data_IF_015324519284
#
_entry.id   IF_015324519284
#
_cell.length_a   1.000
_cell.length_b   1.000
_cell.length_c   1.000
_cell.angle_alpha   90.00
_cell.angle_beta   90.00
_cell.angle_gamma   90.00
#
_symmetry.space_group_name_H-M   'P 1'
#
loop_
_entity.id
_entity.type
_entity.pdbx_description
1 polymer ?
#
# COMPACT_ATOMS: atom_id res chain seq x y z
N UNK A 1 45.38 43.56 -55.75
CA UNK A 1 45.35 42.19 -55.30
C UNK A 1 43.97 42.48 -54.57
N UNK A 2 43.16 41.71 -54.98
CA UNK A 2 41.66 41.84 -54.26
C UNK A 2 41.12 40.83 -53.60
N UNK A 3 41.43 40.21 -52.22
CA UNK A 3 41.04 39.03 -51.75
C UNK A 3 39.47 39.10 -51.47
N UNK A 4 38.88 38.42 -52.45
CA UNK A 4 36.87 38.09 -52.17
C UNK A 4 37.15 37.19 -51.02
N UNK A 5 36.68 37.09 -49.53
CA UNK A 5 36.65 36.41 -48.76
C UNK A 5 34.94 36.27 -49.52
N UNK A 6 34.45 34.88 -49.55
CA UNK A 6 33.07 34.19 -49.94
C UNK A 6 32.78 33.64 -48.36
N UNK A 7 32.18 34.41 -47.91
CA UNK A 7 31.19 33.65 -46.71
C UNK A 7 30.40 33.11 -46.57
N UNK A 8 30.16 31.83 -47.00
CA UNK A 8 28.99 31.41 -47.31
C UNK A 8 28.82 31.05 -45.66
N UNK A 9 27.63 31.61 -45.20
CA UNK A 9 26.76 31.72 -43.72
C UNK A 9 25.09 30.21 -44.79
N UNK A 10 25.69 29.25 -44.23
CA UNK A 10 24.93 28.66 -44.09
C UNK A 10 24.41 28.01 -42.88
N UNK A 11 22.98 28.78 -43.20
CA UNK A 11 21.46 28.55 -42.11
C UNK A 11 21.54 27.53 -41.74
N UNK A 12 21.52 27.55 -40.37
CA UNK A 12 21.05 26.19 -39.59
C UNK A 12 19.58 25.22 -40.54
N UNK A 13 19.96 24.44 -40.57
CA UNK A 13 18.52 23.56 -40.98
C UNK A 13 17.62 22.75 -39.74
N UNK A 14 17.41 23.96 -39.24
CA UNK A 14 16.44 24.18 -38.13
C UNK A 14 15.33 22.84 -38.28
N UNK A 15 14.59 22.58 -38.97
CA UNK A 15 13.60 21.81 -39.43
C UNK A 15 14.38 20.09 -39.39
N UNK A 16 15.83 20.10 -39.30
CA UNK A 16 16.50 18.93 -39.26
C UNK A 16 16.66 18.76 -37.66
N UNK A 17 17.28 19.77 -37.22
CA UNK A 17 17.64 19.57 -35.75
C UNK A 17 16.22 19.68 -34.89
N UNK A 18 15.16 19.88 -35.26
CA UNK A 18 13.94 19.72 -34.96
C UNK A 18 13.27 18.31 -35.05
N UNK A 19 13.34 17.36 -36.13
CA UNK A 19 12.94 16.25 -36.12
C UNK A 19 13.94 15.51 -35.38
N UNK A 20 15.12 15.81 -35.26
CA UNK A 20 16.32 14.94 -34.18
C UNK A 20 16.13 14.96 -32.78
N UNK A 21 15.59 16.44 -32.66
CA UNK A 21 14.94 16.53 -31.18
C UNK A 21 13.82 16.00 -30.87
N UNK A 22 13.03 15.72 -31.23
CA UNK A 22 11.61 14.81 -31.22
C UNK A 22 11.82 13.51 -31.10
N UNK A 23 12.54 12.80 -33.08
CA UNK A 23 13.23 11.25 -32.34
C UNK A 23 13.44 11.13 -30.92
N UNK A 24 14.60 11.50 -30.37
CA UNK A 24 15.26 11.39 -29.01
C UNK A 24 14.34 11.66 -27.89
N UNK A 25 13.58 12.61 -28.11
CA UNK A 25 12.31 12.67 -27.65
C UNK A 25 11.67 10.69 -27.15
N UNK A 26 10.66 10.92 -28.54
CA UNK A 26 10.02 10.06 -28.47
C UNK A 26 11.30 8.31 -28.60
N UNK A 27 12.37 8.45 -29.02
CA UNK A 27 12.94 6.91 -28.94
C UNK A 27 13.59 7.13 -27.18
N UNK A 28 13.73 8.21 -26.48
CA UNK A 28 13.84 8.19 -24.91
C UNK A 28 12.33 7.62 -23.93
N UNK A 29 11.13 8.52 -24.24
CA UNK A 29 10.18 7.84 -23.84
C UNK A 29 9.83 6.64 -24.42
N UNK A 30 9.55 6.06 -25.42
CA UNK A 30 9.23 4.49 -25.72
C UNK A 30 10.51 3.58 -24.69
N UNK A 31 11.60 4.18 -24.53
CA UNK A 31 12.32 3.01 -23.58
C UNK A 31 12.20 3.15 -22.17
N UNK A 32 11.68 4.50 -21.92
CA UNK A 32 11.11 4.71 -20.13
C UNK A 32 10.12 4.21 -20.63
N UNK A 33 8.92 4.10 -21.37
CA UNK A 33 7.65 3.01 -21.01
C UNK A 33 7.85 1.55 -21.05
N UNK A 34 8.83 1.24 -21.97
CA UNK A 34 8.93 -0.05 -22.42
C UNK A 34 9.70 -0.54 -21.40
N UNK A 35 10.89 0.05 -20.20
CA UNK A 35 10.92 -0.35 -19.21
C UNK A 35 10.47 -0.48 -17.69
N UNK A 36 9.59 0.75 -17.69
CA UNK A 36 8.14 0.87 -16.90
C UNK A 36 7.57 -0.19 -16.88
N UNK A 37 7.18 -0.76 -18.19
CA UNK A 37 6.44 -1.60 -17.93
C UNK A 37 6.72 -3.65 -17.83
N UNK A 38 8.28 -3.65 -18.58
CA UNK A 38 8.63 -4.66 -17.86
C UNK A 38 8.70 -4.70 -16.39
N UNK A 39 9.40 -3.73 -15.43
CA UNK A 39 9.36 -3.46 -13.93
C UNK A 39 7.73 -3.59 -13.59
N UNK A 40 6.78 -2.92 -14.05
CA UNK A 40 6.09 -2.95 -13.56
C UNK A 40 4.92 -4.40 -13.90
N UNK A 41 5.01 -5.13 -14.47
CA UNK A 41 4.19 -6.28 -15.05
C UNK A 41 4.24 -6.98 -13.92
N UNK A 42 5.67 -7.68 -13.54
CA UNK A 42 5.33 -9.39 -12.26
C UNK A 42 5.17 -8.17 -10.95
N UNK A 43 4.44 -6.87 -10.90
CA UNK A 43 3.78 -6.75 -9.68
C UNK A 43 2.40 -6.75 -10.11
N UNK A 44 1.99 -6.26 -10.96
CA UNK A 44 0.43 -6.04 -11.58
C UNK A 44 -0.41 -6.84 -11.99
N UNK A 45 0.47 -8.19 -12.36
CA UNK A 45 -0.14 -9.67 -13.00
C UNK A 45 -0.45 -10.81 -11.78
N UNK A 46 0.30 -10.46 -10.90
CA UNK A 46 -0.31 -11.43 -9.42
C UNK A 46 -2.24 -10.79 -9.34
N UNK A 47 -1.89 -9.68 -9.33
CA UNK A 47 -3.37 -8.56 -8.48
C UNK A 47 -4.61 -9.34 -9.66
N UNK A 48 -4.22 -9.05 -11.13
CA UNK A 48 -4.69 -9.40 -12.20
C UNK A 48 -5.50 -10.66 -12.26
N UNK A 49 -4.10 -11.64 -11.94
CA UNK A 49 -4.58 -13.21 -11.36
C UNK A 49 -5.51 -13.44 -10.34
N UNK A 50 -5.46 -13.06 -9.40
CA UNK A 50 -6.29 -13.07 -8.11
C UNK A 50 -7.57 -12.79 -8.48
N UNK A 51 -7.75 -11.21 -9.24
CA UNK A 51 -8.73 -11.05 -9.74
C UNK A 51 -9.90 -12.07 -11.10
N UNK A 52 -8.97 -11.96 -11.36
CA UNK A 52 -9.30 -13.22 -12.66
C UNK A 52 -9.88 -14.38 -12.19
N UNK A 53 -9.33 -14.91 -11.28
CA UNK A 53 -9.51 -16.45 -10.75
C UNK A 53 -10.82 -16.20 -9.31
N UNK A 54 -10.80 -14.82 -8.94
CA UNK A 54 -12.00 -14.97 -7.83
C UNK A 54 -12.95 -14.22 -8.76
N UNK A 55 -13.60 -14.24 -10.17
CA UNK A 55 -14.33 -13.98 -10.56
C UNK A 55 -14.75 -15.34 -11.47
N UNK A 56 -13.73 -15.94 -11.68
CA UNK A 56 -13.92 -17.38 -12.45
C UNK A 56 -15.24 -18.57 -11.97
N UNK A 57 -15.76 -18.61 -12.36
CA UNK A 57 -16.88 -19.99 -11.99
C UNK A 57 -15.74 -21.55 -11.53
N UNK A 58 -16.69 -22.37 -11.31
CA UNK A 58 -16.49 -23.60 -10.60
C UNK A 58 -15.74 -24.72 -11.89
N UNK A 59 -14.57 -24.81 -12.78
CA UNK A 59 -14.54 -25.39 -13.81
C UNK A 59 -14.03 -24.66 -15.13
N UNK A 60 -13.91 -23.27 -14.66
CA UNK A 60 -13.52 -22.41 -15.57
C UNK A 60 -11.85 -22.24 -15.56
N UNK A 61 -11.42 -22.67 -17.16
CA UNK A 61 -9.92 -22.14 -16.44
C UNK A 61 -9.70 -20.98 -17.06
N UNK A 62 -9.65 -20.55 -15.67
CA UNK A 62 -9.02 -19.20 -14.89
C UNK A 62 -7.38 -18.58 -15.64
N UNK A 63 -6.45 -19.69 -16.31
CA UNK A 63 -5.64 -19.11 -17.33
C UNK A 63 -6.21 -18.96 -18.29
N UNK A 64 -7.57 -19.03 -19.09
CA UNK A 64 -7.41 -18.72 -20.22
C UNK A 64 -8.14 -17.50 -19.93
N UNK A 65 -9.37 -17.06 -18.98
CA UNK A 65 -9.31 -16.07 -19.26
C UNK A 65 -8.40 -14.59 -18.75
N UNK A 66 -7.65 -15.05 -17.79
CA UNK A 66 -6.24 -14.50 -17.35
C UNK A 66 -5.54 -13.69 -18.61
N UNK A 67 -5.12 -14.95 -19.78
CA UNK A 67 -4.44 -14.47 -20.93
C UNK A 67 -5.02 -13.96 -22.31
N UNK A 68 -6.76 -13.71 -22.00
CA UNK A 68 -7.50 -13.36 -22.55
C UNK A 68 -7.33 -11.51 -22.37
N UNK A 69 -7.65 -11.72 -20.91
CA UNK A 69 -7.65 -10.49 -19.93
C UNK A 69 -6.28 -9.28 -20.22
N UNK A 70 -5.57 -9.98 -19.87
CA UNK A 70 -4.19 -9.41 -20.43
C UNK A 70 -3.86 -9.43 -21.83
N UNK A 71 -4.19 -10.01 -22.71
CA UNK A 71 -3.77 -9.64 -24.34
C UNK A 71 -4.76 -8.65 -24.41
N UNK A 72 -5.95 -8.16 -24.30
CA UNK A 72 -6.99 -7.29 -24.33
C UNK A 72 -6.55 -5.74 -23.73
N UNK A 73 -6.01 -5.98 -22.48
CA UNK A 73 -5.13 -4.43 -21.63
C UNK A 73 -4.36 -4.46 -22.80
N UNK A 74 -3.28 -5.37 -22.43
CA UNK A 74 -2.43 -4.89 -23.41
C UNK A 74 -2.43 -4.38 -24.77
N UNK A 75 -3.30 -4.44 -25.19
CA UNK A 75 -3.42 -4.15 -26.90
C UNK A 75 -3.81 -2.77 -26.62
N UNK A 76 -5.21 -2.99 -25.73
CA UNK A 76 -5.26 -1.35 -25.64
C UNK A 76 -5.00 -0.50 -24.98
N UNK A 77 -3.35 -0.58 -23.79
CA UNK A 77 -2.64 -0.02 -23.47
C UNK A 77 -1.52 0.37 -24.61
N UNK A 78 -1.04 -0.80 -25.32
CA UNK A 78 -0.47 -0.54 -26.37
C UNK A 78 -1.09 0.91 -27.06
N UNK A 79 -2.37 0.97 -27.73
CA UNK A 79 -3.00 1.40 -28.53
C UNK A 79 -3.13 3.17 -28.19
N UNK A 80 -3.03 2.89 -26.54
CA UNK A 80 -3.29 4.73 -25.87
C UNK A 80 -2.15 4.97 -25.91
N UNK A 81 -1.12 4.13 -25.60
CA UNK A 81 0.59 4.96 -26.22
C UNK A 81 0.77 5.47 -27.43
N UNK A 82 0.20 4.75 -28.08
CA UNK A 82 0.24 5.04 -29.60
C UNK A 82 0.17 6.03 -29.93
N UNK A 83 -1.22 6.70 -29.33
CA UNK A 83 -2.17 7.52 -29.47
C UNK A 83 -0.89 9.18 -28.63
N UNK A 84 -0.49 8.43 -27.33
CA UNK A 84 0.08 9.17 -26.63
C UNK A 84 1.35 10.25 -27.27
N UNK A 85 1.78 9.42 -28.36
CA UNK A 85 3.24 9.51 -29.03
C UNK A 85 2.89 10.36 -29.76
N UNK A 86 2.00 10.19 -30.92
CA UNK A 86 2.07 9.87 -32.17
C UNK A 86 0.64 10.91 -32.47
N UNK A 87 -0.16 10.99 -32.14
CA UNK A 87 -1.29 12.30 -32.15
C UNK A 87 -0.96 13.23 -31.93
N UNK A 88 -1.39 14.14 -32.72
CA UNK A 88 -1.34 16.11 -32.44
C UNK A 88 -1.96 16.01 -31.07
N UNK A 89 -1.66 16.95 -30.44
CA UNK A 89 -2.02 17.48 -28.80
C UNK A 89 -3.58 18.23 -29.56
N UNK A 90 -4.81 17.80 -28.81
CA UNK A 90 -5.63 18.45 -29.14
C UNK A 90 -7.29 17.39 -28.47
N UNK A 91 -8.35 17.61 -28.90
CA UNK A 91 -9.90 16.95 -28.88
C UNK A 91 -9.44 15.95 -29.79
N UNK A 92 -9.16 15.89 -30.74
CA UNK A 92 -8.90 14.53 -31.60
C UNK A 92 -8.38 13.58 -31.06
N UNK A 93 -7.51 13.80 -30.27
CA UNK A 93 -6.83 12.84 -29.47
C UNK A 93 -7.26 11.95 -28.26
N UNK A 94 -7.31 13.33 -27.89
CA UNK A 94 -8.95 12.93 -26.23
C UNK A 94 -9.88 12.02 -26.64
N UNK A 95 -10.58 12.33 -28.15
CA UNK A 95 -11.82 11.42 -28.63
C UNK A 95 -10.96 9.86 -29.10
N UNK A 96 -10.37 9.60 -29.77
CA UNK A 96 -9.51 8.63 -29.70
C UNK A 96 -8.99 7.95 -28.69
N UNK A 97 -8.24 8.70 -27.51
CA UNK A 97 -8.29 7.84 -26.55
C UNK A 97 -9.34 7.03 -25.88
N UNK A 98 -10.49 8.23 -25.50
CA UNK A 98 -11.94 7.66 -25.15
C UNK A 98 -12.49 6.52 -26.12
N UNK A 99 -12.41 6.64 -27.44
CA UNK A 99 -12.70 5.50 -28.23
C UNK A 99 -11.92 3.82 -28.28
N UNK A 100 -10.47 4.15 -28.06
CA UNK A 100 -9.70 3.15 -27.79
C UNK A 100 -10.19 2.23 -26.18
N UNK A 101 -10.13 3.22 -25.38
CA UNK A 101 -10.77 2.72 -23.79
C UNK A 101 -12.58 1.75 -24.27
N UNK A 102 -13.03 2.76 -24.56
CA UNK A 102 -14.39 2.12 -25.08
C UNK A 102 -14.57 0.85 -25.31
N UNK A 103 -13.48 0.23 -26.64
CA UNK A 103 -13.05 -0.83 -27.34
C UNK A 103 -12.84 -1.19 -26.40
N UNK A 104 -11.75 -1.30 -25.94
CA UNK A 104 -11.05 -2.15 -24.87
C UNK A 104 -11.79 -2.67 -23.80
N UNK A 105 -12.72 -1.61 -23.16
CA UNK A 105 -13.60 -2.00 -21.64
C UNK A 105 -14.89 -3.34 -22.19
N UNK A 106 -15.11 -2.91 -23.59
CA UNK A 106 -16.12 -3.46 -24.67
C UNK A 106 -15.66 -4.92 -24.81
N UNK A 107 -14.32 -4.89 -25.50
CA UNK A 107 -13.76 -6.19 -25.56
C UNK A 107 -13.40 -7.29 -24.35
N UNK A 108 -13.28 -6.29 -23.24
CA UNK A 108 -13.04 -7.06 -22.04
C UNK A 108 -14.71 -7.80 -21.22
N UNK A 109 -15.51 -6.97 -21.68
CA UNK A 109 -16.70 -7.18 -20.98
C UNK A 109 -17.44 -8.39 -22.04
N UNK A 110 -17.07 -8.77 -23.05
CA UNK A 110 -17.78 -9.65 -24.56
C UNK A 110 -16.42 -11.08 -23.90
N UNK A 111 -15.75 -10.88 -23.95
CA UNK A 111 -14.40 -11.49 -24.30
C UNK A 111 -14.58 -12.51 -22.95
N UNK A 112 -15.10 -11.55 -21.75
CA UNK A 112 -14.53 -12.56 -20.17
C UNK A 112 -15.79 -12.29 -19.80
N UNK A 113 -17.10 -11.56 -19.85
CA UNK A 113 -18.21 -11.39 -19.69
C UNK A 113 -18.68 -12.63 -19.17
N UNK A 114 -19.02 -13.41 -20.44
CA UNK A 114 -19.63 -14.55 -20.20
C UNK A 114 -19.17 -15.83 -19.46
N UNK A 115 -18.16 -15.47 -18.98
CA UNK A 115 -17.23 -16.38 -17.49
C UNK A 115 -17.15 -15.99 -16.28
N UNK A 116 -17.57 -14.85 -16.10
CA UNK A 116 -17.47 -13.84 -14.62
C UNK A 116 -18.94 -14.96 -13.76
N UNK A 117 -18.81 -14.93 -12.71
CA UNK A 117 -19.37 -15.36 -11.85
C UNK A 117 -19.04 -14.49 -10.48
N UNK A 118 -20.20 -14.59 -9.48
CA UNK A 118 -19.65 -13.70 -8.25
C UNK A 118 -19.95 -14.95 -7.34
N UNK A 119 -20.45 -16.49 -7.45
CA UNK A 119 -20.70 -16.94 -6.30
C UNK A 119 -19.26 -17.67 -5.44
N UNK A 120 -18.28 -17.25 -6.06
CA UNK A 120 -16.79 -17.54 -5.29
C UNK A 120 -16.92 -16.21 -4.43
N UNK A 121 -18.15 -15.03 -4.06
CA UNK A 121 -17.99 -13.91 -3.13
C UNK A 121 -19.19 -14.51 -2.15
N UNK A 122 -20.35 -15.69 -2.38
CA UNK A 122 -20.82 -15.95 -1.41
C UNK A 122 -20.83 -16.04 0.20
N UNK A 123 -19.57 -15.90 0.36
CA UNK A 123 -19.32 -16.06 1.90
C UNK A 123 -19.49 -14.83 2.45
N UNK A 124 -19.91 -13.46 1.41
CA UNK A 124 -20.10 -11.97 2.54
C UNK A 124 -21.39 -12.49 3.05
N UNK A 125 -22.04 -13.15 1.60
CA UNK A 125 -23.77 -12.85 2.26
C UNK A 125 -24.63 -14.20 2.48
N UNK A 126 -23.95 -15.34 2.12
CA UNK A 126 -24.69 -16.54 2.78
C UNK A 126 -23.18 -17.83 3.16
N UNK A 127 -22.55 -17.80 4.18
CA UNK A 127 -21.50 -18.21 4.67
C UNK A 127 -21.49 -19.95 4.73
N UNK A 128 -23.13 -20.04 5.19
CA UNK A 128 -23.99 -21.59 5.51
C UNK A 128 -23.29 -22.14 4.10
N UNK A 129 -23.91 -22.08 2.81
CA UNK A 129 -23.70 -22.46 1.68
C UNK A 129 -22.73 -22.61 1.44
N UNK A 130 -21.61 -22.14 1.41
CA UNK A 130 -19.97 -22.18 1.45
C UNK A 130 -19.45 -23.22 2.28
N UNK A 131 -20.13 -23.26 3.44
CA UNK A 131 -19.84 -24.08 4.37
C UNK A 131 -20.21 -25.66 4.28
N UNK A 132 -21.54 -25.69 3.56
CA UNK A 132 -22.77 -27.03 3.14
C UNK A 132 -21.96 -27.71 1.94
N UNK A 133 -21.21 -27.09 1.30
CA UNK A 133 -21.06 -27.62 0.21
C UNK A 133 -19.62 -27.74 -0.02
N UNK A 134 -18.65 -27.57 0.99
CA UNK A 134 -17.26 -28.12 0.98
C UNK A 134 -17.06 -29.56 2.15
N UNK A 135 -18.56 -29.32 3.13
CA UNK A 135 -18.87 -30.41 4.27
C UNK A 135 -18.43 -30.53 5.57
N UNK A 136 -18.92 -30.66 6.38
CA UNK A 136 -18.95 -30.87 7.68
C UNK A 136 -17.04 -30.28 8.54
N UNK A 137 -16.19 -31.12 7.47
CA UNK A 137 -15.00 -31.30 7.99
C UNK A 137 -14.12 -30.03 7.68
N UNK A 138 -14.96 -29.04 6.62
CA UNK A 138 -14.11 -28.13 6.22
C UNK A 138 -13.72 -26.91 7.57
N UNK A 139 -12.65 -26.73 7.68
CA UNK A 139 -12.61 -25.55 8.43
C UNK A 139 -13.32 -24.15 8.40
N UNK A 140 -14.16 -23.45 7.43
CA UNK A 140 -14.89 -22.61 6.88
C UNK A 140 -16.16 -22.94 7.37
N UNK A 141 -16.70 -23.83 7.79
CA UNK A 141 -17.80 -23.91 8.43
C UNK A 141 -17.83 -24.16 9.89
N UNK A 142 -16.93 -24.00 10.51
CA UNK A 142 -15.96 -23.40 11.97
C UNK A 142 -15.68 -22.19 11.86
N UNK A 143 -15.58 -21.23 11.28
CA UNK A 143 -14.81 -19.85 10.91
C UNK A 143 -16.08 -18.99 11.79
N UNK A 144 -15.89 -17.91 12.03
CA UNK A 144 -16.52 -16.58 12.26
C UNK A 144 -17.08 -15.73 11.36
N UNK A 145 -18.06 -15.49 10.85
CA UNK A 145 -18.31 -14.41 9.80
C UNK A 145 -17.03 -13.59 9.14
N UNK A 146 -16.85 -13.62 7.56
CA UNK A 146 -15.99 -12.84 7.10
C UNK A 146 -16.41 -11.20 7.83
N UNK A 147 -17.79 -10.53 7.95
CA UNK A 147 -17.53 -9.14 8.24
C UNK A 147 -17.09 -9.54 9.81
N UNK A 148 -16.96 -10.39 11.06
CA UNK A 148 -16.98 -10.27 11.86
C UNK A 148 -15.01 -10.30 11.94
N UNK A 149 -14.37 -11.05 11.08
CA UNK A 149 -12.96 -10.80 10.78
C UNK A 149 -12.39 -9.32 10.03
N UNK A 150 -13.80 -8.92 9.56
CA UNK A 150 -13.16 -7.04 9.21
C UNK A 150 -12.91 -6.50 9.89
N UNK A 151 -14.14 -6.60 11.04
CA UNK A 151 -14.40 -5.53 12.02
C UNK A 151 -13.38 -6.08 13.27
N UNK A 152 -12.94 -6.89 13.57
CA UNK A 152 -12.02 -7.27 13.91
C UNK A 152 -10.42 -7.06 13.62
N UNK A 153 -10.23 -6.55 12.34
CA UNK A 153 -8.83 -6.11 12.01
C UNK A 153 -9.02 -4.80 11.96
N UNK A 154 -10.16 -4.08 11.45
CA UNK A 154 -10.51 -2.68 11.57
C UNK A 154 -9.87 -2.17 13.41
N UNK A 155 -10.51 -2.97 13.90
CA UNK A 155 -10.53 -2.48 15.78
C UNK A 155 -9.35 -2.80 16.06
N UNK A 156 -8.39 -3.71 15.54
CA UNK A 156 -7.29 -4.04 15.88
C UNK A 156 -6.42 -3.12 15.57
N UNK A 157 -6.03 -2.81 13.52
CA UNK A 157 -5.28 -1.97 13.06
C UNK A 157 -5.35 -0.66 13.33
N UNK A 158 -6.56 -0.54 13.73
CA UNK A 158 -7.20 1.08 14.24
C UNK A 158 -6.38 1.46 15.50
N UNK A 159 -6.87 0.31 16.79
CA UNK A 159 -6.52 0.20 17.85
C UNK A 159 -4.93 0.23 18.04
N UNK A 160 -4.13 -0.06 17.20
CA UNK A 160 -2.83 0.32 17.26
C UNK A 160 -2.30 1.04 16.41
N UNK A 161 -2.49 1.59 15.70
CA UNK A 161 -2.28 2.88 14.77
C UNK A 161 -2.90 4.23 16.15
N UNK A 162 -3.83 4.53 16.40
CA UNK A 162 -4.20 5.43 17.37
C UNK A 162 -3.02 5.33 18.47
N UNK A 163 -2.56 4.26 19.28
CA UNK A 163 -1.56 4.01 20.53
C UNK A 163 -0.29 4.43 19.98
N UNK A 164 -0.11 3.76 18.71
CA UNK A 164 1.22 4.61 18.63
C UNK A 164 1.23 5.60 18.06
N UNK A 165 0.44 6.41 17.33
CA UNK A 165 0.59 7.68 16.67
C UNK A 165 0.51 8.80 18.08
N UNK A 166 -0.37 8.42 19.44
CA UNK A 166 -0.52 9.15 20.48
C UNK A 166 0.95 9.64 21.13
N UNK A 167 1.70 7.85 21.03
CA UNK A 167 2.69 7.65 21.91
C UNK A 167 3.79 8.40 21.45
N UNK A 168 4.01 7.89 20.20
CA UNK A 168 5.04 8.33 19.34
C UNK A 168 4.90 10.03 18.62
N UNK A 169 4.21 10.41 18.88
CA UNK A 169 4.32 11.91 18.88
C UNK A 169 4.69 12.96 18.98
N UNK A 170 4.64 13.34 20.97
CA UNK A 170 5.04 14.00 21.76
C UNK A 170 6.54 13.09 21.67
N UNK A 171 6.96 11.67 22.01
CA UNK A 171 8.04 11.10 22.10
C UNK A 171 9.19 11.80 21.32
N UNK A 172 8.78 11.90 19.75
CA UNK A 172 9.63 12.81 18.68
C UNK A 172 9.44 13.56 18.52
N UNK A 173 8.75 14.22 19.45
CA UNK A 173 8.89 15.98 19.39
C UNK A 173 9.58 16.39 20.54
N UNK A 174 9.57 15.28 21.50
CA UNK A 174 10.52 15.60 22.71
C UNK A 174 12.13 15.25 22.31
N UNK A 175 12.06 14.56 21.43
CA UNK A 175 13.43 13.81 20.98
C UNK A 175 13.91 14.94 19.27
N UNK A 176 13.24 15.53 19.04
CA UNK A 176 13.59 16.82 18.23
C UNK A 176 13.83 18.10 18.83
N UNK A 177 13.28 18.53 20.19
CA UNK A 177 13.32 19.80 20.61
C UNK A 177 14.59 19.79 21.78
N UNK A 178 14.49 18.94 22.44
CA UNK A 178 14.98 19.04 23.94
C UNK A 178 16.51 18.08 23.80
N UNK A 179 17.35 18.78 24.03
CA UNK A 179 19.18 18.75 24.57
C UNK A 179 19.41 17.75 25.81
N UNK A 180 18.84 16.08 25.75
CA UNK A 180 19.71 15.54 26.66
C UNK A 180 20.72 14.39 26.78
N UNK A 181 21.08 14.45 28.00
CA UNK A 181 22.48 13.47 28.05
C UNK A 181 21.62 11.72 27.65
N UNK A 182 22.87 11.13 26.45
CA UNK A 182 21.77 9.88 26.03
C UNK A 182 20.78 10.10 25.10
N UNK A 183 20.25 10.69 24.60
CA UNK A 183 19.57 11.12 23.51
C UNK A 183 19.91 10.46 22.17
N UNK A 184 21.21 10.52 21.68
CA UNK A 184 21.66 9.76 20.40
C UNK A 184 21.91 8.67 20.67
N UNK A 185 22.51 7.71 21.99
CA UNK A 185 22.46 6.27 22.33
C UNK A 185 21.16 6.03 22.54
N UNK A 186 19.90 6.67 22.76
CA UNK A 186 18.25 6.37 23.09
C UNK A 186 18.02 6.53 21.68
N UNK A 187 17.86 7.30 20.45
CA UNK A 187 18.06 6.91 19.14
C UNK A 187 18.72 5.56 18.20
N UNK A 188 19.98 5.69 18.64
CA UNK A 188 20.53 4.56 18.55
C UNK A 188 19.85 3.33 18.83
N UNK A 189 19.54 2.93 19.96
CA UNK A 189 18.67 2.21 20.58
C UNK A 189 17.57 1.52 19.73
N UNK A 190 16.46 2.65 19.88
CA UNK A 190 15.49 2.73 19.12
C UNK A 190 15.75 1.62 17.42
N UNK A 191 16.29 2.19 16.75
CA UNK A 191 17.08 1.77 15.85
C UNK A 191 17.75 0.24 15.61
N UNK A 192 18.16 0.01 16.47
CA UNK A 192 18.75 -1.41 17.27
C UNK A 192 17.77 -2.33 17.35
N UNK A 193 15.99 -1.73 17.96
CA UNK A 193 15.26 -2.47 18.17
C UNK A 193 14.55 -2.92 16.88
N UNK A 194 14.26 -1.41 16.19
CA UNK A 194 13.62 -2.17 15.32
C UNK A 194 14.21 -2.97 14.10
N UNK A 195 15.30 -3.02 13.84
CA UNK A 195 16.49 -4.01 13.15
C UNK A 195 16.56 -5.33 13.69
N UNK A 196 16.13 -5.31 14.63
CA UNK A 196 16.03 -6.69 15.21
C UNK A 196 14.68 -7.46 14.62
N UNK A 197 15.44 -8.80 14.05
CA UNK A 197 13.73 -9.61 13.91
C UNK A 197 12.71 -10.07 14.02
N UNK A 198 11.52 -9.74 14.33
CA UNK A 198 10.56 -9.72 15.15
C UNK A 198 10.12 -11.14 15.83
N UNK A 199 10.10 -11.87 14.19
CA UNK A 199 9.57 -13.00 14.27
C UNK A 199 11.00 -14.15 15.07
N UNK A 200 11.70 -13.78 15.45
CA UNK A 200 12.95 -13.79 16.51
C UNK A 200 12.15 -13.68 17.52
N UNK A 201 11.88 -12.90 18.13
CA UNK A 201 11.01 -12.34 19.59
C UNK A 201 10.00 -13.43 19.70
N UNK A 202 9.17 -14.32 18.44
CA UNK A 202 7.84 -14.95 18.74
C UNK A 202 8.17 -15.67 19.95
N UNK A 203 8.80 -16.53 20.46
CA UNK A 203 8.61 -17.20 21.86
C UNK A 203 8.91 -16.81 22.77
N UNK A 204 9.68 -16.03 23.14
CA UNK A 204 10.29 -15.09 24.31
C UNK A 204 8.89 -14.33 24.46
N UNK A 205 8.15 -13.31 23.64
CA UNK A 205 6.61 -12.84 23.43
C UNK A 205 5.45 -13.65 23.86
N UNK A 206 5.55 -14.91 23.60
CA UNK A 206 4.50 -15.50 23.74
C UNK A 206 4.64 -16.10 25.36
N UNK A 207 6.07 -16.24 25.52
CA UNK A 207 6.21 -16.91 27.05
C UNK A 207 5.27 -15.19 27.47
N UNK A 208 5.86 -14.18 27.45
CA UNK A 208 5.97 -12.94 28.17
C UNK A 208 4.12 -12.47 28.32
N UNK A 209 3.36 -12.89 27.25
CA UNK A 209 2.02 -12.77 27.43
C UNK A 209 1.27 -14.04 28.27
N UNK A 210 1.94 -15.07 28.31
CA UNK A 210 1.13 -15.99 29.05
C UNK A 210 1.26 -15.65 30.76
N UNK A 211 2.24 -15.56 30.98
CA UNK A 211 2.61 -14.72 32.38
C UNK A 211 1.94 -13.32 32.88
N UNK A 212 1.84 -12.73 31.51
CA UNK A 212 1.03 -11.83 31.83
C UNK A 212 -0.42 -12.06 31.98
N UNK A 213 -1.10 -13.06 31.44
CA UNK A 213 -2.46 -13.06 31.36
C UNK A 213 -3.09 -12.84 29.98
N UNK A 214 -2.33 -12.10 29.27
CA UNK A 214 -2.43 -11.49 28.18
C UNK A 214 -2.92 -12.30 26.71
N UNK A 215 -2.78 -13.88 26.61
CA UNK A 215 -2.95 -14.87 25.45
C UNK A 215 -4.59 -14.75 25.28
N UNK A 216 -4.71 -15.20 24.25
CA UNK A 216 -6.14 -15.18 23.58
C UNK A 216 -6.81 -13.81 23.82
N UNK A 217 -6.53 -12.83 23.50
CA UNK A 217 -7.11 -11.08 23.41
C UNK A 217 -6.23 -10.43 22.75
N UNK A 218 -7.21 -10.05 21.92
CA UNK A 218 -6.58 -8.46 20.92
C UNK A 218 -6.08 -7.54 21.69
N UNK A 219 -6.49 -7.50 22.96
CA UNK A 219 -5.18 -6.77 23.29
C UNK A 219 -3.77 -6.59 24.24
N UNK A 220 -3.39 -7.77 24.23
CA UNK A 220 -2.48 -8.34 24.17
C UNK A 220 -1.27 -8.61 23.22
N UNK A 221 -2.65 -9.11 21.71
CA UNK A 221 -1.99 -8.68 20.48
C UNK A 221 -1.10 -7.29 20.06
N UNK A 222 -2.18 -6.03 20.16
CA UNK A 222 -2.14 -4.88 19.87
C UNK A 222 -0.92 -4.52 21.13
N UNK A 223 -0.91 -4.62 22.26
CA UNK A 223 0.31 -4.19 23.19
C UNK A 223 1.49 -4.42 22.10
N UNK A 224 1.64 -5.88 22.25
CA UNK A 224 3.20 -6.59 21.33
C UNK A 224 3.28 -5.60 19.87
N UNK A 225 2.17 -5.55 19.27
CA UNK A 225 2.51 -4.63 18.08
C UNK A 225 3.17 -2.91 18.38
N UNK A 226 2.64 -2.28 19.12
CA UNK A 226 2.18 -1.47 19.26
C UNK A 226 4.50 -0.90 20.01
N UNK A 227 4.78 -1.93 20.54
CA UNK A 227 5.67 -2.37 21.19
C UNK A 227 6.83 -2.39 20.43
N UNK A 228 6.84 -2.91 19.20
CA UNK A 228 7.67 -2.97 17.88
C UNK A 228 7.50 -2.22 16.80
N UNK A 229 6.36 -1.30 16.65
CA UNK A 229 6.15 -0.28 15.64
C UNK A 229 6.62 1.16 16.33
N UNK A 230 6.64 1.03 17.80
CA UNK A 230 6.98 2.46 18.24
C UNK A 230 8.11 2.93 17.95
N UNK A 231 9.49 1.79 17.65
CA UNK A 231 10.48 2.48 17.47
C UNK A 231 10.73 3.54 16.43
N UNK A 232 9.98 2.53 15.49
CA UNK A 232 9.99 2.91 13.52
C UNK A 232 9.39 4.58 13.92
N UNK A 233 7.90 4.36 14.12
CA UNK A 233 7.43 6.00 14.00
C UNK A 233 7.46 6.93 14.72
N UNK A 234 8.66 6.89 15.98
CA UNK A 234 9.27 8.02 17.06
C UNK A 234 9.97 8.53 15.73
N UNK A 235 11.31 7.10 15.43
CA UNK A 235 12.60 7.98 14.78
C UNK A 235 11.84 8.77 13.10
N UNK A 236 10.80 8.05 12.68
CA UNK A 236 10.13 8.71 11.51
C UNK A 236 9.33 10.22 11.82
N UNK A 237 8.68 10.10 12.95
CA UNK A 237 7.79 11.24 12.82
C UNK A 237 9.67 12.71 13.50
N UNK A 238 10.21 12.26 14.40
CA UNK A 238 11.48 13.07 14.90
C UNK A 238 11.60 13.36 13.65
N UNK A 239 11.90 12.97 12.21
CA UNK A 239 12.44 13.73 10.99
C UNK A 239 11.70 14.25 10.58
N UNK A 240 10.07 14.48 10.28
CA UNK A 240 9.11 15.56 10.36
C UNK A 240 8.98 16.85 11.34
N UNK A 241 9.59 16.38 12.37
CA UNK A 241 9.78 17.28 13.86
C UNK A 241 10.49 18.19 13.78
N UNK A 242 11.50 17.35 13.27
CA UNK A 242 12.86 18.53 13.03
C UNK A 242 13.17 18.94 11.66
N UNK A 243 11.93 19.40 10.56
CA UNK A 243 11.92 19.47 9.24
C UNK A 243 11.22 21.28 9.75
N UNK A 244 10.61 21.06 10.68
CA UNK A 244 9.68 22.35 11.09
C UNK A 244 10.81 23.47 12.16
N UNK A 245 11.02 24.95 10.92
CA UNK A 245 11.68 26.12 11.90
C UNK A 245 11.49 25.93 13.00
N UNK A 246 13.01 26.23 14.20
CA UNK A 246 12.89 26.23 15.37
C UNK A 246 12.21 28.16 15.74
N UNK A 247 12.18 28.58 14.77
CA UNK A 247 11.56 30.42 14.85
C UNK A 247 10.00 30.40 15.29
N UNK A 248 9.20 28.68 14.67
CA UNK A 248 8.06 28.94 14.68
C UNK A 248 7.13 28.78 16.01
N UNK A 249 8.02 27.69 16.56
CA UNK A 249 7.84 27.59 18.30
C UNK A 249 8.04 28.40 19.01
N UNK A 250 9.52 29.23 18.83
CA UNK A 250 9.58 30.25 19.52
C UNK A 250 8.88 31.79 19.98
N UNK A 251 8.39 31.82 18.35
CA UNK A 251 7.72 32.72 18.23
C UNK A 251 5.97 32.90 19.01
N UNK A 252 5.71 31.23 19.14
CA UNK A 252 4.39 31.12 20.37
C UNK A 252 4.95 31.23 21.50
N UNK A 253 6.07 31.01 22.13
CA UNK A 253 6.13 30.70 23.20
C UNK A 253 6.66 32.51 23.49
N UNK A 254 7.03 33.08 22.65
CA UNK A 254 7.48 34.59 22.68
C UNK A 254 6.00 35.70 23.19
N UNK A 255 5.16 34.75 22.77
CA UNK A 255 3.56 35.32 22.58
C UNK A 255 2.99 34.64 23.75
N UNK A 256 3.92 33.89 24.85
CA UNK A 256 3.05 33.71 25.94
C UNK A 256 2.70 32.22 25.90
N UNK A 257 2.59 31.34 24.49
CA UNK A 257 2.20 29.85 25.07
C UNK A 257 3.06 29.04 25.66
N UNK A 258 2.50 28.33 26.97
CA UNK A 258 3.23 26.82 27.14
C UNK A 258 4.14 26.17 26.15
N UNK A 259 4.74 25.39 26.77
CA UNK A 259 5.44 24.50 25.79
C UNK A 259 4.82 23.42 24.79
N UNK A 260 3.80 22.53 26.01
CA UNK A 260 2.67 21.76 25.47
C UNK A 260 1.85 22.50 23.94
N UNK A 261 1.52 24.11 24.98
CA UNK A 261 0.39 24.94 23.63
C UNK A 261 1.08 25.11 22.51
N UNK A 262 2.43 25.27 22.43
CA UNK A 262 3.34 25.51 21.47
C UNK A 262 3.18 23.95 20.25
N UNK A 263 3.69 23.12 20.94
CA UNK A 263 3.37 21.74 20.77
C UNK A 263 1.80 21.23 19.95
N UNK A 264 1.19 21.65 20.74
CA UNK A 264 -0.22 20.99 20.06
C UNK A 264 -0.71 21.74 19.50
N UNK A 265 -0.77 23.31 19.20
CA UNK A 265 -1.68 24.39 18.57
C UNK A 265 -0.72 24.78 17.16
N UNK A 266 0.50 24.69 16.83
CA UNK A 266 1.54 25.20 16.47
C UNK A 266 2.49 24.70 15.55
N UNK A 267 3.31 23.66 16.55
CA UNK A 267 4.17 22.53 15.52
C UNK A 267 3.58 21.06 15.30
N UNK A 268 2.63 20.42 15.62
CA UNK A 268 1.67 19.71 15.75
C UNK A 268 0.93 19.50 14.45
N UNK A 269 0.16 20.82 14.22
CA UNK A 269 -0.76 21.20 12.86
C UNK A 269 0.51 20.90 11.83
N UNK A 270 1.85 21.32 11.89
CA UNK A 270 2.99 21.29 10.82
C UNK A 270 3.51 19.73 10.15
N UNK A 271 2.99 18.93 10.91
CA UNK A 271 3.94 17.80 11.03
C UNK A 271 1.98 16.53 10.90
N UNK A 272 1.40 17.18 10.74
CA UNK A 272 0.21 16.22 10.13
C UNK A 272 0.51 15.68 8.83
N UNK A 273 0.72 15.74 7.69
CA UNK A 273 1.29 14.82 6.64
C UNK A 273 2.33 13.83 7.17
N UNK A 274 3.07 14.26 8.04
CA UNK A 274 3.27 12.91 8.61
C UNK A 274 3.12 12.08 10.01
N UNK A 275 2.33 12.52 10.50
CA UNK A 275 1.07 11.69 11.22
C UNK A 275 0.10 10.80 10.51
N UNK A 276 -0.07 11.38 9.42
CA UNK A 276 -1.03 10.56 8.15
C UNK A 276 -0.01 9.24 7.60
N UNK A 277 1.06 9.79 7.44
CA UNK A 277 2.16 9.00 6.66
C UNK A 277 2.73 7.87 7.40
N UNK A 278 2.85 8.32 8.89
CA UNK A 278 3.37 7.05 10.12
C UNK A 278 2.13 5.81 10.23
N UNK A 279 0.56 6.54 10.50
CA UNK A 279 -0.35 6.41 10.75
C UNK A 279 -0.90 4.92 9.90
N UNK A 280 -1.03 5.62 8.72
CA UNK A 280 -0.70 4.59 7.60
C UNK A 280 -0.06 3.88 6.82
N UNK A 281 1.10 3.65 7.60
CA UNK A 281 2.33 2.37 7.55
C UNK A 281 1.80 1.30 9.12
N UNK A 282 1.38 2.29 10.36
CA UNK A 282 0.81 1.33 11.50
C UNK A 282 -0.43 0.48 11.20
N UNK A 283 -0.92 1.15 10.42
CA UNK A 283 -2.37 0.28 10.40
C UNK A 283 -2.60 -0.85 9.26
N UNK A 284 -1.60 -0.58 7.94
CA UNK A 284 -1.32 -1.96 7.09
C UNK A 284 0.08 -2.81 7.77
N UNK A 285 0.58 -2.35 8.93
CA UNK A 285 1.57 -3.36 9.49
C UNK A 285 0.56 -4.18 10.42
N UNK A 286 -0.31 -3.27 11.26
CA UNK A 286 -1.66 -4.00 11.90
C UNK A 286 -2.10 -5.04 10.94
N UNK A 287 -2.61 -4.33 9.77
CA UNK A 287 -3.80 -5.00 8.99
C UNK A 287 -3.58 -6.51 8.38
N UNK A 288 -2.07 -6.50 7.68
CA UNK A 288 -1.20 -7.18 7.81
C UNK A 288 -0.96 -8.44 8.64
N UNK A 289 -1.10 -8.30 9.91
CA UNK A 289 -0.44 -8.76 11.01
C UNK A 289 -0.97 -10.49 10.89
N UNK A 290 -0.31 -11.70 10.83
CA UNK A 290 -0.09 -12.82 11.01
C UNK A 290 -0.23 -13.43 11.95
N UNK A 291 1.24 -13.72 12.01
CA UNK A 291 2.02 -13.92 12.83
C UNK A 291 1.46 -14.00 14.28
N UNK A 292 1.96 -12.92 15.03
CA UNK A 292 1.71 -12.52 16.43
C UNK A 292 0.37 -12.90 16.57
N UNK A 293 -0.98 -12.77 15.46
CA UNK A 293 -2.37 -13.16 15.73
C UNK A 293 -2.46 -14.39 15.82
N UNK A 294 -1.98 -15.31 14.95
CA UNK A 294 -2.34 -16.95 14.74
C UNK A 294 -1.55 -17.56 16.30
N UNK A 295 -0.22 -16.96 16.87
CA UNK A 295 0.34 -17.16 17.87
C UNK A 295 -0.44 -17.07 19.18
N UNK A 296 -1.10 -15.80 19.42
CA UNK A 296 -1.55 -15.54 20.91
C UNK A 296 -2.73 -15.59 20.70
N UNK A 297 -3.65 -15.48 19.56
CA UNK A 297 -4.75 -15.71 19.61
C UNK A 297 -5.28 -17.59 19.44
N UNK A 298 -4.88 -18.50 20.18
CA UNK A 298 -4.63 -19.93 19.94
C UNK A 298 -6.04 -19.85 19.71
N UNK A 299 -7.41 -19.53 20.57
CA UNK A 299 -8.75 -20.18 20.20
C UNK A 299 -9.62 -19.61 19.29
N UNK A 300 -9.01 -19.08 18.60
CA UNK A 300 -9.87 -18.56 17.21
C UNK A 300 -10.57 -17.96 17.47
N UNK A 301 -11.60 -17.30 18.46
CA UNK A 301 -12.95 -16.77 19.01
C UNK A 301 -12.57 -15.35 18.24
N UNK A 302 -11.76 -14.73 18.35
CA UNK A 302 -11.38 -13.33 17.32
C UNK A 302 -10.62 -13.26 16.08
N UNK A 303 -10.52 -13.78 14.85
CA UNK A 303 -10.39 -13.87 13.85
C UNK A 303 -9.80 -12.10 13.12
N UNK A 304 -9.06 -12.02 12.78
CA UNK A 304 -8.32 -11.10 11.37
C UNK A 304 -8.69 -11.51 10.43
N UNK A 305 -8.86 -10.66 9.35
CA UNK A 305 -9.03 -10.87 7.73
C UNK A 305 -7.82 -11.57 7.18
N UNK A 306 -6.41 -11.45 7.92
CA UNK A 306 -5.59 -11.87 7.87
C UNK A 306 -5.37 -13.16 7.80
N UNK A 307 -5.73 -13.64 9.09
CA UNK A 307 -6.12 -15.15 9.73
C UNK A 307 -6.66 -15.58 9.14
N UNK A 308 -8.30 -15.18 8.87
CA UNK A 308 -9.67 -15.50 7.97
C UNK A 308 -8.91 -16.10 6.28
N UNK A 309 -7.88 -15.26 5.52
CA UNK A 309 -7.43 -15.66 4.54
C UNK A 309 -6.58 -16.60 4.90
N UNK A 310 -5.27 -17.12 5.47
CA UNK A 310 -4.47 -17.96 6.16
C UNK A 310 -5.67 -19.41 5.68
N UNK A 311 -6.39 -19.71 6.90
CA UNK A 311 -7.05 -20.43 7.03
C UNK A 311 -7.87 -20.97 5.92
N UNK A 312 -8.29 -20.25 4.94
CA UNK A 312 -9.09 -20.09 3.46
C UNK A 312 -8.36 -21.30 2.83
N UNK A 313 -6.99 -20.52 2.73
CA UNK A 313 -5.20 -21.25 2.06
C UNK A 313 -5.21 -22.43 2.65
N UNK A 314 -5.18 -22.63 3.27
CA UNK A 314 -5.37 -24.06 4.35
C UNK A 314 -6.16 -24.92 4.41
N UNK A 315 -7.08 -25.29 3.84
CA UNK A 315 -8.33 -25.97 4.42
C UNK A 315 -7.95 -27.35 3.98
N UNK A 316 -8.48 -28.33 5.03
CA UNK A 316 -7.71 -29.65 4.84
C UNK A 316 -8.81 -30.28 3.66
N UNK A 317 -9.81 -30.03 3.40
CA UNK A 317 -10.57 -30.55 2.53
C UNK A 317 -10.16 -30.08 0.71
N UNK A 318 -8.88 -29.60 0.88
CA UNK A 318 -8.24 -29.16 -0.41
C UNK A 318 -8.54 -27.42 -0.61
N UNK A 319 -7.34 -27.19 -1.17
CA UNK A 319 -7.64 -25.55 -1.59
C UNK A 319 -8.40 -25.40 -2.53
N UNK A 320 -9.21 -24.42 -2.46
CA UNK A 320 -9.86 -23.86 -3.38
C UNK A 320 -9.07 -22.45 -3.86
N UNK A 321 -9.08 -22.37 -4.82
CA UNK A 321 -8.38 -21.14 -5.36
C UNK A 321 -9.00 -19.91 -5.75
N UNK A 322 -10.46 -20.12 -6.08
CA UNK A 322 -11.45 -19.35 -6.72
C UNK A 322 -11.50 -18.54 -5.15
N UNK A 323 -12.20 -19.41 -4.33
CA UNK A 323 -12.37 -18.59 -2.48
C UNK A 323 -11.35 -18.41 -2.20
N UNK A 324 -10.15 -18.46 -2.09
CA UNK A 324 -8.73 -17.95 -1.43
C UNK A 324 -9.24 -16.64 -2.29
N UNK A 325 -8.87 -16.53 -3.75
CA UNK A 325 -8.73 -15.48 -4.83
C UNK A 325 -9.85 -14.66 -4.04
N UNK A 326 -11.36 -14.94 -3.96
CA UNK A 326 -12.11 -14.16 -3.30
C UNK A 326 -12.04 -13.37 -2.14
N UNK A 327 -11.65 -14.05 -1.06
CA UNK A 327 -11.34 -13.53 -0.34
C UNK A 327 -10.22 -13.14 0.09
N UNK A 328 -9.23 -12.60 -0.77
CA UNK A 328 -8.21 -11.97 -0.93
C UNK A 328 -8.05 -10.76 -1.84
N UNK A 329 -9.37 -10.78 -3.26
CA UNK A 329 -9.68 -9.14 -3.08
C UNK A 329 -10.34 -8.72 -1.91
N UNK A 330 -11.59 -9.01 -1.43
CA UNK A 330 -11.86 -8.66 -0.16
C UNK A 330 -10.76 -8.44 0.74
N UNK A 331 -9.79 -8.98 1.26
CA UNK A 331 -9.03 -8.32 2.19
C UNK A 331 -8.18 -7.13 1.37
N UNK A 332 -7.71 -7.29 0.39
CA UNK A 332 -7.10 -6.29 -0.59
C UNK A 332 -7.25 -4.80 -0.61
N UNK A 333 -9.01 -4.70 -0.47
CA UNK A 333 -9.52 -3.49 -0.82
C UNK A 333 -9.52 -2.42 0.55
N UNK A 334 -9.80 -2.86 1.85
CA UNK A 334 -9.21 -1.53 2.51
C UNK A 334 -7.90 -0.90 2.52
N UNK A 335 -7.07 -1.89 2.21
CA UNK A 335 -5.33 -1.11 2.10
C UNK A 335 -5.38 0.08 1.19
N UNK A 336 -6.23 -1.07 -0.03
CA UNK A 336 -6.16 0.30 -1.64
C UNK A 336 -6.91 1.27 -1.19
N UNK A 337 -7.89 1.55 -0.65
CA UNK A 337 -8.70 2.72 -0.29
C UNK A 337 -7.89 3.26 0.68
N UNK A 338 -7.04 2.87 1.29
CA UNK A 338 -6.37 3.41 2.35
C UNK A 338 -5.26 4.15 1.75
N UNK A 339 -4.38 3.30 0.65
CA UNK A 339 -3.92 4.13 0.17
C UNK A 339 -3.88 5.04 -0.82
N UNK A 340 -4.91 4.95 -1.83
CA UNK A 340 -5.95 5.98 -2.78
C UNK A 340 -5.82 7.59 -1.85
N UNK A 341 -6.22 7.55 -0.25
CA UNK A 341 -6.74 8.95 0.50
C UNK A 341 -5.14 9.20 0.96
N UNK A 342 -4.28 8.56 1.40
CA UNK A 342 -2.97 8.36 1.79
C UNK A 342 -1.61 8.89 0.92
N UNK A 343 -1.57 8.57 -0.14
CA UNK A 343 -0.57 8.28 -1.03
C UNK A 343 -0.37 9.97 -1.22
N UNK A 344 -0.78 10.63 -1.18
CA UNK A 344 0.26 12.42 -1.01
C UNK A 344 0.80 12.19 -0.22
N UNK A 345 0.52 11.78 1.13
CA UNK A 345 1.19 12.49 2.25
C UNK A 345 2.47 11.36 2.31
N UNK A 346 2.42 9.87 1.86
CA UNK A 346 3.49 9.06 1.88
C UNK A 346 4.72 9.62 0.52
N UNK A 347 4.46 10.29 -0.60
CA UNK A 347 5.50 11.01 -1.27
C UNK A 347 5.96 11.95 -0.42
N UNK A 348 5.61 12.99 0.81
CA UNK A 348 6.05 13.54 1.67
C UNK A 348 7.45 12.99 2.43
N UNK A 349 7.29 11.95 2.86
CA UNK A 349 8.58 11.04 3.24
C UNK A 349 9.37 10.77 2.70
N UNK A 350 9.36 10.57 1.13
CA UNK A 350 10.81 10.13 0.08
C UNK A 350 11.40 11.97 0.50
N UNK A 351 10.84 12.96 0.30
CA UNK A 351 11.57 14.25 0.10
C UNK A 351 12.06 14.33 1.06
N UNK A 352 11.44 14.36 2.68
CA UNK A 352 11.98 14.81 3.96
C UNK A 352 13.26 14.54 4.33
N UNK A 353 14.01 12.75 3.65
CA UNK A 353 15.21 12.77 3.83
C UNK A 353 16.29 13.15 3.05
N UNK A 354 15.97 13.93 2.23
CA UNK A 354 17.07 14.09 1.24
C UNK A 354 17.07 16.19 1.38
N UNK A 355 17.26 16.48 2.23
CA UNK A 355 17.56 17.80 2.21
C UNK A 355 18.60 17.87 3.59
N UNK A 356 19.63 17.53 3.09
CA UNK A 356 20.81 17.26 4.03
C UNK A 356 22.21 17.76 3.30
#
# INVERSE_FOLDING_TARGET
MSVTTSSSSATPDWSRMARRTLWNRTGFLAIVIGFLTVVSLPIVLPYLWLLAISLTGKGGDGTTILWRLFAVAAAGYLALITIALFAPEGQTAKRLQWGVTLVTVAALVAGVGPYLTIDNFAFLWDPASVAAERGSQSRIGLMPSVWSAMGNSFAFAGAQTLIVTVVAAPAAYALSRFSFAGRESFLRGLLLLHAFPALALTVAIFIQMYWMGLLNSLSGVILVLCALELPFAIFVLKGFFDAVPWDIEMSAITDGASRFQAFRMVVLPQVVGGLIAVGTFTFLRGWEEYVFVQTLLIEKTSLTMSLYLFFVSEDSMGVDYSLVAAVGVVYVLPALVLYIFTQKYLTQMSFGGIKG
#
